data_IF_203287925745
#
_entry.id   IF_203287925745
#
_cell.length_a   1.000
_cell.length_b   1.000
_cell.length_c   1.000
_cell.angle_alpha   90.00
_cell.angle_beta   90.00
_cell.angle_gamma   90.00
#
_symmetry.space_group_name_H-M   'P 1'
#
loop_
_entity.id
_entity.type
_entity.pdbx_description
1 polymer ?
#
# COMPACT_ATOMS: atom_id res chain seq x y z
N UNK A 1 -13.74 22.14 15.34
CA UNK A 1 -13.94 21.12 14.25
C UNK A 1 -12.48 20.30 13.59
N UNK A 2 -12.90 19.40 13.78
CA UNK A 2 -11.86 18.15 13.70
C UNK A 2 -11.74 18.30 11.69
N UNK A 3 -10.36 18.10 11.37
CA UNK A 3 -9.89 18.05 10.00
C UNK A 3 -9.31 16.39 9.90
N UNK A 4 -9.57 15.82 8.74
CA UNK A 4 -8.98 14.43 8.39
C UNK A 4 -9.15 14.45 6.85
N UNK A 5 -7.72 14.62 6.88
CA UNK A 5 -7.03 14.48 5.36
C UNK A 5 -6.25 13.13 4.68
N UNK A 6 -7.02 12.90 3.71
CA UNK A 6 -6.51 10.93 3.58
C UNK A 6 -5.34 11.49 2.36
N UNK A 7 -4.55 10.65 1.90
CA UNK A 7 -3.48 10.57 0.87
C UNK A 7 -2.99 9.41 0.73
N UNK A 8 -3.50 9.28 -0.66
CA UNK A 8 -2.63 7.92 -1.14
C UNK A 8 -1.38 7.84 -1.76
N UNK A 9 -0.60 6.68 -1.59
CA UNK A 9 0.71 6.66 -2.20
C UNK A 9 0.77 6.77 -3.07
N UNK A 10 1.24 7.79 -3.87
CA UNK A 10 2.39 7.55 -5.64
C UNK A 10 2.42 6.41 -6.31
N UNK A 11 2.47 6.81 -7.23
CA UNK A 11 2.92 5.66 -8.25
C UNK A 11 3.76 4.54 -7.59
N UNK A 12 4.10 3.01 -7.33
CA UNK A 12 5.04 2.16 -7.21
C UNK A 12 5.61 1.50 -8.41
N UNK A 13 7.53 0.72 -8.37
CA UNK A 13 7.39 0.31 -9.57
C UNK A 13 6.50 -0.86 -9.97
N UNK A 14 5.96 -1.20 -8.60
CA UNK A 14 5.11 -2.39 -9.69
C UNK A 14 3.54 -1.92 -9.38
N UNK A 15 3.39 -0.88 -9.95
CA UNK A 15 2.23 0.04 -10.13
C UNK A 15 2.60 -0.05 -12.38
N UNK A 16 3.71 0.76 -11.99
CA UNK A 16 4.32 0.56 -13.76
C UNK A 16 4.30 -0.67 -14.33
N UNK A 17 4.49 -1.67 -13.75
CA UNK A 17 4.87 -2.86 -14.15
C UNK A 17 3.60 -3.88 -14.34
N UNK A 18 2.41 -3.27 -14.13
CA UNK A 18 1.35 -3.95 -13.91
C UNK A 18 0.89 -4.72 -13.33
N UNK A 19 1.82 -5.00 -12.53
CA UNK A 19 1.91 -5.98 -10.99
C UNK A 19 0.81 -5.83 -9.99
N UNK A 20 0.32 -7.36 -9.04
CA UNK A 20 -0.47 -7.05 -7.96
C UNK A 20 0.51 -6.92 -7.10
N UNK A 21 0.44 -5.97 -6.28
CA UNK A 21 1.33 -5.88 -4.90
C UNK A 21 1.36 -6.11 -3.72
N UNK A 22 -0.06 -5.82 -3.06
CA UNK A 22 -0.84 -6.28 -1.91
C UNK A 22 0.20 -5.91 -1.05
N UNK A 23 0.90 -6.62 0.01
CA UNK A 23 1.66 -6.94 0.82
C UNK A 23 3.17 -6.79 0.39
N UNK A 24 3.27 -7.12 -0.61
CA UNK A 24 4.76 -7.16 -1.36
C UNK A 24 5.54 -5.97 -1.05
N UNK A 25 6.35 -5.11 -0.12
CA UNK A 25 7.25 -4.12 0.23
C UNK A 25 7.95 -3.42 -0.94
N UNK A 26 7.22 -3.06 -2.19
CA UNK A 26 8.10 -2.15 -3.11
C UNK A 26 8.12 -0.75 -2.70
N UNK A 27 9.26 -0.01 -3.10
CA UNK A 27 9.33 1.49 -3.46
C UNK A 27 8.39 1.95 -4.39
N UNK A 28 8.18 3.45 -4.10
CA UNK A 28 7.50 4.88 -4.93
C UNK A 28 8.57 4.48 -6.33
N UNK A 29 8.02 4.29 -7.56
CA UNK A 29 8.50 5.30 -8.88
C UNK A 29 9.21 6.39 -8.82
N UNK A 30 9.93 6.98 -9.86
CA UNK A 30 10.76 8.01 -10.14
C UNK A 30 8.84 9.79 -9.74
N UNK A 31 8.49 8.88 -10.71
CA UNK A 31 7.05 9.91 -10.49
C UNK A 31 5.85 9.88 -9.20
N UNK A 32 6.28 8.79 -8.71
CA UNK A 32 5.58 8.36 -7.40
C UNK A 32 5.81 9.41 -6.68
N UNK A 33 7.30 9.62 -6.44
CA UNK A 33 7.98 10.60 -5.55
C UNK A 33 7.85 12.00 -5.79
N UNK A 34 7.78 12.10 -7.18
CA UNK A 34 7.41 13.71 -7.71
C UNK A 34 5.77 13.72 -7.23
N UNK A 35 4.88 13.16 -7.28
CA UNK A 35 3.48 13.00 -6.85
C UNK A 35 3.42 13.56 -5.15
N UNK A 36 4.03 12.57 -4.75
CA UNK A 36 4.23 12.98 -2.94
C UNK A 36 5.14 13.90 -2.79
N UNK A 37 5.79 14.28 -2.90
CA UNK A 37 6.36 15.97 -3.13
C UNK A 37 4.79 16.91 -3.28
N UNK A 38 4.56 16.73 -4.92
CA UNK A 38 3.74 18.02 -5.23
C UNK A 38 1.97 17.59 -4.31
N UNK A 39 1.72 16.95 -3.42
CA UNK A 39 0.73 16.52 -2.96
C UNK A 39 1.29 17.75 -1.15
N UNK A 40 2.25 17.75 -1.16
CA UNK A 40 3.12 18.06 0.35
C UNK A 40 2.82 19.83 -0.50
N UNK A 41 3.31 20.25 -1.27
CA UNK A 41 3.49 21.45 -2.17
C UNK A 41 1.69 22.23 -1.99
N UNK A 42 0.91 21.51 -2.39
CA UNK A 42 -0.25 21.69 -2.61
C UNK A 42 -1.12 21.70 -1.04
N UNK A 43 -0.80 21.12 -0.05
CA UNK A 43 -1.23 20.75 1.20
C UNK A 43 -0.38 22.39 1.25
N UNK A 44 0.84 22.62 1.38
CA UNK A 44 1.55 23.91 2.36
C UNK A 44 0.43 25.09 1.62
N UNK A 45 0.16 24.72 0.33
CA UNK A 45 -0.25 26.25 -0.47
C UNK A 45 -1.33 26.44 0.15
N UNK A 46 -2.60 25.65 0.35
CA UNK A 46 -3.81 25.43 1.07
C UNK A 46 -3.69 26.17 2.31
N UNK A 47 -2.34 25.87 3.43
CA UNK A 47 -2.43 26.33 4.40
C UNK A 47 -2.27 25.50 5.74
N UNK A 48 -2.73 23.83 4.98
CA UNK A 48 -2.61 22.86 5.74
C UNK A 48 -1.68 22.62 7.23
N UNK A 49 -1.64 22.45 7.87
CA UNK A 49 -0.81 22.22 8.96
C UNK A 49 -1.40 20.75 9.88
N UNK A 50 -0.59 19.92 10.22
CA UNK A 50 -0.82 18.64 10.91
C UNK A 50 -0.59 18.46 12.46
N UNK A 51 -1.47 17.94 13.32
CA UNK A 51 -1.22 17.78 14.74
C UNK A 51 -0.53 16.28 14.76
N UNK A 52 -1.25 15.41 13.69
CA UNK A 52 -0.68 13.80 13.88
C UNK A 52 -0.71 13.45 12.27
N UNK A 53 0.28 12.42 12.24
CA UNK A 53 0.40 11.90 10.67
C UNK A 53 0.47 10.59 10.94
N UNK A 54 -0.84 9.37 10.11
CA UNK A 54 -0.93 8.36 10.43
C UNK A 54 -0.19 7.65 8.73
N UNK A 55 0.28 6.63 8.94
CA UNK A 55 0.55 5.99 7.44
C UNK A 55 0.77 4.27 7.88
N UNK A 56 1.00 3.52 6.61
CA UNK A 56 1.30 2.16 6.80
C UNK A 56 2.45 2.15 7.35
N UNK A 57 2.91 -0.03 7.49
CA UNK A 57 4.17 -0.28 7.98
C UNK A 57 5.24 -0.06 6.27
N UNK A 58 4.13 0.24 5.20
CA UNK A 58 4.56 -0.45 3.62
C UNK A 58 5.58 0.62 2.98
N UNK A 59 6.96 0.61 2.25
CA UNK A 59 7.98 1.92 1.91
C UNK A 59 7.49 3.03 1.40
N UNK A 60 6.50 2.51 0.44
CA UNK A 60 5.62 3.49 -0.89
C UNK A 60 4.67 4.14 0.21
N UNK A 61 4.28 3.82 1.20
CA UNK A 61 3.03 4.55 2.00
C UNK A 61 4.34 5.63 2.99
N UNK A 62 5.33 5.10 3.50
CA UNK A 62 6.34 5.83 4.83
C UNK A 62 7.32 6.52 3.64
N UNK A 63 7.81 6.43 2.44
CA UNK A 63 8.30 7.18 1.64
C UNK A 63 7.23 8.40 1.07
N UNK A 64 5.84 8.54 0.41
CA UNK A 64 4.76 9.26 0.51
C UNK A 64 4.79 10.26 1.45
N UNK A 65 4.34 9.99 2.36
CA UNK A 65 4.44 10.65 4.36
C UNK A 65 5.78 11.48 4.21
N UNK A 66 6.89 10.71 4.25
CA UNK A 66 8.25 11.65 4.34
C UNK A 66 8.41 12.59 3.55
N UNK A 67 8.13 12.52 1.97
CA UNK A 67 8.32 13.52 1.02
C UNK A 67 7.41 14.70 1.31
N UNK A 68 5.71 13.96 1.21
CA UNK A 68 5.28 14.99 1.60
C UNK A 68 5.44 15.79 2.47
N UNK A 69 5.57 15.32 3.82
CA UNK A 69 5.75 16.42 5.25
C UNK A 69 6.97 17.53 5.07
N UNK A 70 8.38 16.78 4.21
CA UNK A 70 9.22 17.23 3.53
C UNK A 70 8.87 18.65 3.03
N UNK A 71 7.89 18.68 1.81
CA UNK A 71 7.10 19.76 1.30
C UNK A 71 6.66 20.96 1.71
N UNK A 72 5.63 20.18 3.10
CA UNK A 72 4.99 20.45 3.87
C UNK A 72 6.01 21.72 4.92
N UNK A 73 7.02 21.07 4.81
CA UNK A 73 8.30 22.05 5.63
C UNK A 73 7.91 21.77 7.03
N UNK A 74 7.39 20.43 7.64
CA UNK A 74 6.77 20.15 8.95
C UNK A 74 7.32 19.12 9.36
N UNK A 75 7.93 19.10 10.86
CA UNK A 75 8.53 17.93 11.61
C UNK A 75 6.77 17.75 12.64
N UNK A 76 6.28 16.55 12.19
CA UNK A 76 4.76 16.08 12.83
C UNK A 76 5.08 14.78 13.84
N UNK A 77 4.92 14.12 14.73
CA UNK A 77 4.50 13.11 15.01
C UNK A 77 3.97 11.89 13.79
N UNK A 78 4.77 10.81 13.39
CA UNK A 78 4.20 9.74 12.32
C UNK A 78 4.07 8.28 13.25
N UNK A 79 2.80 8.29 13.08
CA UNK A 79 2.66 6.63 13.48
C UNK A 79 2.25 5.83 12.52
N UNK A 80 2.93 4.50 12.84
CA UNK A 80 3.08 3.27 11.60
C UNK A 80 1.87 2.59 12.31
N UNK A 81 0.67 2.23 11.46
CA UNK A 81 0.20 0.88 11.72
C UNK A 81 0.06 -0.37 10.37
N UNK A 82 0.09 -1.45 11.11
CA UNK A 82 -0.10 -2.59 9.72
C UNK A 82 -1.44 -2.57 9.31
N UNK A 83 -2.50 -2.38 10.28
CA UNK A 83 -3.32 -1.92 9.74
C UNK A 83 -4.66 -1.10 8.49
N UNK A 84 -3.45 -0.38 8.10
CA UNK A 84 -3.28 1.02 7.30
C UNK A 84 -2.61 0.34 6.25
N UNK A 85 -2.37 -0.98 5.97
CA UNK A 85 -1.85 -1.26 4.47
C UNK A 85 -3.04 -1.96 3.83
N UNK A 86 -2.39 -1.71 2.57
CA UNK A 86 -3.38 -2.37 1.55
C UNK A 86 -3.33 -3.36 1.58
N UNK A 87 -4.52 -3.99 0.74
CA UNK A 87 -5.08 -5.19 1.16
C UNK A 87 -4.34 -6.67 0.65
N UNK A 88 -4.21 -7.81 1.42
CA UNK A 88 -3.60 -8.74 0.81
C UNK A 88 -3.55 -9.56 -0.33
N UNK A 89 -3.40 -9.45 -1.40
CA UNK A 89 -3.53 -10.24 -2.67
C UNK A 89 -3.12 -11.78 -2.52
N UNK A 90 -3.04 -11.99 -1.75
CA UNK A 90 -2.72 -13.69 -1.75
C UNK A 90 -1.62 -14.17 -2.75
N UNK A 91 -2.16 -15.32 -3.57
CA UNK A 91 -1.19 -15.97 -4.20
C UNK A 91 -0.99 -14.77 -5.43
N UNK A 92 -1.41 -14.14 -6.04
CA UNK A 92 -1.92 -13.17 -6.96
C UNK A 92 -0.51 -12.30 -7.03
N UNK A 93 -0.09 -11.71 -5.77
CA UNK A 93 0.98 -10.83 -5.12
C UNK A 93 2.24 -11.42 -6.24
N UNK A 94 2.80 -10.48 -7.17
CA UNK A 94 4.32 -10.39 -8.22
C UNK A 94 3.54 -10.59 -9.20
N UNK A 95 2.34 -11.31 -9.81
CA UNK A 95 1.36 -11.55 -11.14
C UNK A 95 1.46 -10.44 -11.94
N UNK A 96 1.42 -10.28 -13.22
CA UNK A 96 1.47 -9.26 -14.10
C UNK A 96 -0.77 -9.45 -14.35
N UNK A 97 -1.18 -8.15 -13.92
CA UNK A 97 -2.73 -8.42 -13.98
C UNK A 97 -3.35 -8.72 -15.46
N UNK A 98 -2.33 -7.84 -16.45
CA UNK A 98 -3.17 -8.35 -17.82
C UNK A 98 -2.82 -10.07 -18.23
N UNK A 99 -1.71 -10.81 -17.26
CA UNK A 99 -1.82 -11.70 -17.97
C UNK A 99 -2.87 -13.07 -17.48
N UNK A 100 -3.06 -12.58 -15.61
CA UNK A 100 -3.89 -13.35 -15.05
C UNK A 100 -5.56 -13.10 -15.54
N UNK A 101 -5.74 -11.70 -16.36
CA UNK A 101 -6.87 -11.52 -17.34
C UNK A 101 -7.13 -12.21 -18.36
N UNK A 102 -5.88 -12.52 -19.22
CA UNK A 102 -5.93 -13.48 -20.02
C UNK A 102 -6.29 -14.98 -19.99
N UNK A 103 -5.53 -15.69 -18.48
CA UNK A 103 -5.70 -16.79 -17.63
C UNK A 103 -7.08 -17.29 -17.05
N UNK A 104 -7.87 -16.41 -16.69
CA UNK A 104 -8.63 -16.39 -15.60
C UNK A 104 -10.26 -15.60 -16.20
N UNK A 105 -9.41 -14.64 -17.42
CA UNK A 105 -10.60 -13.85 -18.20
C UNK A 105 -10.98 -12.34 -16.78
N UNK A 106 -11.20 -11.34 -17.69
CA UNK A 106 -10.93 -10.17 -16.91
C UNK A 106 -12.38 -10.44 -15.82
N UNK A 107 -13.19 -10.87 -16.36
CA UNK A 107 -14.41 -10.87 -14.78
C UNK A 107 -13.89 -11.55 -13.55
N UNK A 108 -13.36 -12.66 -13.38
CA UNK A 108 -12.57 -13.12 -12.49
C UNK A 108 -11.84 -12.21 -11.83
N UNK A 109 -10.80 -11.65 -12.73
CA UNK A 109 -9.71 -10.52 -12.28
C UNK A 109 -10.74 -9.77 -11.69
N UNK A 110 -11.66 -9.35 -11.92
CA UNK A 110 -12.22 -7.81 -11.66
C UNK A 110 -12.64 -8.22 -10.34
N UNK A 111 -13.29 -9.69 -10.28
CA UNK A 111 -14.34 -10.47 -8.97
C UNK A 111 -13.18 -9.59 -7.87
N UNK A 112 -11.72 -10.77 -8.21
CA UNK A 112 -10.86 -10.90 -6.99
C UNK A 112 -10.15 -9.61 -7.00
N UNK A 113 -10.41 -8.34 -7.46
CA UNK A 113 -9.90 -7.09 -7.28
C UNK A 113 -11.54 -5.97 -6.54
N UNK A 114 -12.51 -6.12 -6.52
CA UNK A 114 -13.46 -5.04 -7.00
C UNK A 114 -14.42 -6.14 -5.69
N UNK A 115 -14.79 -7.21 -5.67
CA UNK A 115 -15.48 -7.86 -5.00
C UNK A 115 -15.63 -7.48 -2.98
N UNK A 116 -16.12 -6.80 -2.48
CA UNK A 116 -16.33 -7.52 -0.75
C UNK A 116 -16.02 -8.72 -0.15
N UNK A 117 -17.17 -9.49 -0.72
CA UNK A 117 -17.11 -11.13 -0.17
C UNK A 117 -16.30 -12.08 -0.94
N UNK A 118 -15.46 -11.60 -1.62
CA UNK A 118 -14.79 -12.90 -2.90
C UNK A 118 -12.74 -12.52 -2.68
N UNK A 119 -12.40 -13.38 -1.83
CA UNK A 119 -11.11 -13.33 -1.79
C UNK A 119 -10.14 -13.53 -2.81
N UNK A 120 -9.09 -13.18 -3.37
CA UNK A 120 -8.21 -13.83 -4.50
C UNK A 120 -7.34 -15.37 -3.82
N UNK A 121 -6.88 -15.89 -4.69
CA UNK A 121 -6.76 -17.22 -4.22
C UNK A 121 -5.77 -17.21 -2.81
N UNK A 122 -5.26 -17.64 -1.67
CA UNK A 122 -4.77 -18.10 -0.67
C UNK A 122 -3.32 -17.95 -1.01
N UNK A 123 -2.09 -17.20 -0.88
CA UNK A 123 -1.28 -17.51 -0.48
C UNK A 123 -0.89 -19.12 0.25
N UNK A 124 -0.20 -19.84 -0.06
CA UNK A 124 0.44 -20.74 1.09
C UNK A 124 1.74 -20.49 1.78
N UNK A 125 1.44 -21.49 2.80
CA UNK A 125 1.98 -21.48 4.61
C UNK A 125 3.39 -21.17 3.85
N UNK A 126 3.45 -22.48 2.64
CA UNK A 126 4.53 -23.23 2.98
C UNK A 126 5.63 -21.86 1.72
N UNK A 127 5.12 -20.89 1.46
CA UNK A 127 5.41 -19.93 0.22
C UNK A 127 6.46 -18.59 0.84
N UNK A 128 8.25 -18.67 0.59
CA UNK A 128 8.42 -17.98 1.14
C UNK A 128 8.35 -16.42 1.47
N UNK A 129 7.53 -16.03 0.83
CA UNK A 129 6.50 -14.54 1.07
C UNK A 129 5.73 -14.66 2.11
N UNK A 130 4.91 -15.53 2.55
CA UNK A 130 4.34 -15.77 4.24
C UNK A 130 5.84 -15.76 5.48
N UNK A 131 6.50 -16.49 5.23
CA UNK A 131 7.29 -16.66 6.64
C UNK A 131 8.41 -14.92 6.30
N UNK A 132 8.43 -14.61 5.15
CA UNK A 132 9.10 -13.45 5.06
C UNK A 132 8.52 -12.34 5.79
N UNK A 133 6.82 -12.38 5.26
CA UNK A 133 5.81 -11.37 6.34
C UNK A 133 6.00 -11.75 7.43
N UNK A 134 5.57 -12.95 7.80
CA UNK A 134 5.55 -13.17 9.46
C UNK A 134 6.93 -12.30 10.49
N UNK A 135 7.58 -12.69 9.54
CA UNK A 135 8.85 -11.77 10.22
C UNK A 135 8.92 -10.48 10.58
N UNK A 136 8.74 -10.07 9.39
CA UNK A 136 8.78 -8.66 9.14
C UNK A 136 7.72 -8.22 9.94
N UNK A 137 6.08 -8.45 10.12
CA UNK A 137 5.18 -7.79 11.02
C UNK A 137 5.15 -8.73 12.67
N UNK A 138 5.70 -10.04 13.06
CA UNK A 138 6.08 -10.23 14.43
C UNK A 138 6.33 -8.44 15.24
N UNK A 139 7.33 -7.71 14.60
CA UNK A 139 7.93 -6.41 15.81
C UNK A 139 6.67 -5.42 15.84
N UNK A 140 5.77 -5.39 14.74
CA UNK A 140 4.24 -5.17 14.78
C UNK A 140 3.24 -5.39 15.89
N UNK A 141 3.87 -6.69 16.55
CA UNK A 141 2.10 -7.65 17.25
C UNK A 141 1.61 -8.35 16.28
N UNK A 142 2.03 -8.70 15.19
CA UNK A 142 1.22 -9.77 14.20
C UNK A 142 1.96 -10.99 13.88
N UNK A 143 1.62 -11.36 15.02
CA UNK A 143 1.47 -13.34 15.37
C UNK A 143 1.37 -13.92 13.64
N UNK A 144 0.37 -13.71 13.18
CA UNK A 144 0.16 -14.49 12.12
C UNK A 144 -0.43 -13.75 10.52
N UNK A 145 0.14 -13.23 9.78
CA UNK A 145 -0.12 -12.61 8.71
C UNK A 145 -1.36 -12.66 7.70
N UNK A 146 -1.94 -12.14 7.33
CA UNK A 146 -3.13 -12.77 6.51
C UNK A 146 -2.24 -13.49 5.02
N UNK A 147 -3.07 -14.62 4.56
CA UNK A 147 -2.85 -15.59 3.03
C UNK A 147 -3.20 -14.77 2.17
N UNK A 148 -4.35 -13.64 2.44
CA UNK A 148 -5.70 -13.22 1.11
C UNK A 148 -6.73 -12.48 1.87
N UNK A 149 -6.90 -11.35 1.45
CA UNK A 149 -7.58 -10.63 1.77
C UNK A 149 -8.74 -9.88 0.83
N UNK A 150 -10.01 -9.52 0.96
CA UNK A 150 -11.38 -8.88 0.19
C UNK A 150 -10.94 -7.33 0.62
N UNK A 151 -12.03 -6.48 -0.56
CA UNK A 151 -12.12 -5.46 -0.31
C UNK A 151 -13.38 -5.10 1.13
#
# INVERSE_FOLDING_TARGET
MIRLVLLRHGESTWNKLNKFTGWTDVGLSEKGREEAMEAGRELRKRGYKFDIVFTSVMNRATHTTSLALKSIKQKVKVEKAWQLNERHYGALQGLNKSEMAKKFGEKQVQIWRRSYAIRPPALNISDPRYRKQQKLYKKFGLNKTPTTECL
#
